data_IF_548679004879
#
_entry.id   IF_548679004879
#
_cell.length_a   1.000
_cell.length_b   1.000
_cell.length_c   1.000
_cell.angle_alpha   90.00
_cell.angle_beta   90.00
_cell.angle_gamma   90.00
#
_symmetry.space_group_name_H-M   'P 1'
#
loop_
_entity.id
_entity.type
_entity.pdbx_description
1 polymer ?
#
# COMPACT_ATOMS: atom_id res chain seq x y z
N UNK A 1 -3.68 6.19 -23.93
CA UNK A 1 -2.86 4.89 -24.46
C UNK A 1 -2.16 4.41 -23.22
N UNK A 2 -2.86 3.36 -22.87
CA UNK A 2 -2.25 2.67 -21.66
C UNK A 2 -1.14 2.07 -22.08
N UNK A 3 0.62 2.02 -21.61
CA UNK A 3 1.29 1.38 -21.86
C UNK A 3 1.45 0.05 -20.82
N UNK A 4 1.78 -1.03 -21.31
CA UNK A 4 1.64 -2.47 -20.51
C UNK A 4 3.20 -2.17 -20.05
N UNK A 5 3.56 -2.81 -18.77
CA UNK A 5 4.88 -3.46 -18.28
C UNK A 5 4.93 -4.24 -17.85
N UNK A 6 6.01 -4.82 -18.24
CA UNK A 6 6.65 -6.30 -18.21
C UNK A 6 7.94 -6.25 -16.87
N UNK A 7 7.52 -7.39 -16.03
CA UNK A 7 8.69 -7.25 -15.13
C UNK A 7 9.54 -8.51 -15.43
N UNK A 8 10.64 -8.60 -15.61
CA UNK A 8 11.55 -9.83 -15.92
C UNK A 8 12.62 -9.91 -14.83
N UNK A 9 12.53 -10.99 -14.33
CA UNK A 9 13.02 -11.25 -13.01
C UNK A 9 14.66 -12.16 -13.59
N UNK A 10 15.66 -11.51 -13.21
CA UNK A 10 17.16 -12.18 -13.17
C UNK A 10 17.99 -11.67 -14.53
N UNK A 11 18.19 -10.83 -15.02
CA UNK A 11 19.19 -10.59 -15.82
C UNK A 11 19.52 -8.48 -15.20
N UNK A 12 20.56 -8.68 -15.45
CA UNK A 12 21.60 -7.38 -15.43
C UNK A 12 21.23 -6.18 -16.27
N UNK A 13 20.36 -5.49 -16.59
CA UNK A 13 20.36 -5.07 -17.57
C UNK A 13 20.97 -3.24 -17.79
N UNK A 14 21.74 -3.06 -18.48
CA UNK A 14 22.55 -1.98 -18.36
C UNK A 14 22.09 -1.16 -19.85
N UNK A 15 21.37 -0.01 -19.68
CA UNK A 15 20.59 1.07 -20.18
C UNK A 15 21.78 2.49 -20.24
N UNK A 16 22.97 2.76 -21.22
CA UNK A 16 22.98 4.24 -21.47
C UNK A 16 22.91 5.17 -22.62
N UNK A 17 21.85 4.53 -22.97
CA UNK A 17 21.17 5.89 -23.87
C UNK A 17 19.70 5.25 -25.07
N UNK A 18 18.70 6.03 -23.99
CA UNK A 18 17.04 5.71 -24.34
C UNK A 18 16.50 6.18 -25.77
N UNK A 19 15.99 4.79 -26.21
CA UNK A 19 14.99 4.73 -26.28
C UNK A 19 13.98 3.58 -26.64
N UNK A 20 14.37 2.27 -26.95
CA UNK A 20 13.77 0.82 -26.79
C UNK A 20 14.60 -0.09 -26.95
N UNK A 21 14.12 -1.04 -26.07
CA UNK A 21 14.63 -2.26 -25.89
C UNK A 21 13.90 -3.42 -25.91
N UNK A 22 14.27 -4.19 -27.22
CA UNK A 22 13.51 -5.37 -27.93
C UNK A 22 14.06 -6.60 -27.08
N UNK A 23 13.33 -7.43 -26.00
CA UNK A 23 14.13 -8.69 -25.82
C UNK A 23 13.18 -9.89 -26.31
N UNK A 24 13.66 -11.06 -26.78
CA UNK A 24 13.10 -11.91 -27.35
C UNK A 24 13.44 -13.04 -26.56
N UNK A 25 12.50 -13.81 -26.02
CA UNK A 25 12.83 -15.08 -25.09
C UNK A 25 11.97 -15.76 -25.62
N UNK A 26 13.19 -17.09 -26.36
CA UNK A 26 12.57 -18.61 -27.22
C UNK A 26 11.30 -19.31 -26.66
N UNK A 27 11.68 -19.67 -24.62
CA UNK A 27 10.97 -20.33 -23.62
C UNK A 27 9.99 -19.60 -22.52
N UNK A 28 9.70 -18.34 -22.74
CA UNK A 28 9.28 -17.88 -21.24
C UNK A 28 7.81 -18.77 -21.05
N UNK A 29 7.46 -18.89 -20.12
CA UNK A 29 6.00 -19.24 -19.59
C UNK A 29 5.49 -18.02 -19.51
N UNK A 30 4.52 -17.37 -19.97
CA UNK A 30 3.75 -16.27 -20.16
C UNK A 30 2.61 -17.14 -18.80
N UNK A 31 2.58 -17.21 -17.94
CA UNK A 31 1.47 -16.74 -16.58
C UNK A 31 0.82 -15.64 -16.70
N UNK A 32 -0.46 -15.72 -17.77
CA UNK A 32 -1.38 -15.04 -17.55
C UNK A 32 -2.27 -15.06 -16.79
N UNK A 33 -1.61 -14.46 -15.44
CA UNK A 33 -3.19 -14.43 -13.89
C UNK A 33 -3.34 -13.16 -14.11
N UNK A 34 -4.54 -13.58 -14.45
CA UNK A 34 -5.32 -11.90 -14.59
C UNK A 34 -4.73 -10.89 -14.20
N UNK A 35 -3.89 -10.08 -15.32
CA UNK A 35 -3.00 -8.82 -14.57
C UNK A 35 -4.35 -7.95 -15.46
N UNK A 36 -5.92 -8.04 -14.65
CA UNK A 36 -6.35 -6.92 -15.02
C UNK A 36 -6.11 -5.96 -13.89
N UNK A 37 -5.78 -4.54 -13.56
CA UNK A 37 -5.42 -3.95 -12.80
C UNK A 37 -6.91 -3.67 -12.44
N UNK A 38 -7.53 -3.91 -11.45
CA UNK A 38 -8.87 -4.01 -11.52
C UNK A 38 -9.31 -2.54 -10.95
N UNK A 39 -10.26 -2.05 -11.66
CA UNK A 39 -10.67 -0.83 -11.51
C UNK A 39 -12.07 -0.98 -10.52
N UNK A 40 -11.64 -1.83 -9.44
CA UNK A 40 -12.56 -2.14 -8.40
C UNK A 40 -12.75 -0.92 -7.02
N UNK A 41 -14.02 -0.83 -7.49
CA UNK A 41 -14.46 0.07 -6.35
C UNK A 41 -14.08 -0.36 -4.74
N UNK A 42 -13.71 0.16 -3.78
CA UNK A 42 -12.67 0.33 -3.33
C UNK A 42 -12.95 -0.39 -2.11
N UNK A 43 -12.81 -2.19 -2.68
CA UNK A 43 -13.48 -3.16 -1.64
C UNK A 43 -12.81 -3.26 -0.24
N UNK A 44 -12.98 -2.55 0.84
CA UNK A 44 -12.27 -3.11 1.72
C UNK A 44 -12.17 -4.20 2.29
N UNK A 45 -10.96 -4.92 2.38
CA UNK A 45 -11.26 -6.61 2.79
C UNK A 45 -12.15 -6.93 3.74
N UNK A 46 -13.02 -7.64 4.06
CA UNK A 46 -13.56 -8.54 5.18
C UNK A 46 -12.83 -7.97 6.24
N UNK A 47 -11.34 -8.55 6.71
CA UNK A 47 -10.98 -8.44 7.95
C UNK A 47 -10.80 -6.81 8.42
N UNK A 48 -10.71 -6.16 7.52
CA UNK A 48 -10.91 -4.48 8.32
C UNK A 48 -12.17 -4.19 8.61
N UNK A 49 -13.16 -4.58 7.41
CA UNK A 49 -15.07 -4.08 7.47
C UNK A 49 -15.05 -4.83 9.51
N UNK A 50 -15.04 -6.39 9.45
CA UNK A 50 -15.23 -6.80 10.75
C UNK A 50 -14.50 -6.28 11.96
N UNK A 51 -13.51 -5.66 11.70
CA UNK A 51 -12.82 -4.95 12.94
C UNK A 51 -13.24 -3.48 13.55
N UNK A 52 -13.35 -3.69 15.34
CA UNK A 52 -13.99 -2.39 15.94
C UNK A 52 -12.68 -1.47 15.59
N UNK A 53 -11.81 -1.76 15.07
CA UNK A 53 -10.31 -1.37 15.06
C UNK A 53 -10.60 -0.21 13.60
N UNK A 54 -11.24 -0.58 12.74
CA UNK A 54 -11.43 -0.18 11.47
C UNK A 54 -12.54 1.11 11.82
N UNK A 55 -13.51 0.49 12.49
CA UNK A 55 -15.07 1.34 12.97
C UNK A 55 -14.00 2.27 13.42
N UNK A 56 -13.67 2.36 14.36
CA UNK A 56 -12.76 3.56 15.38
C UNK A 56 -12.15 4.34 14.41
N UNK A 57 -11.25 4.34 13.30
CA UNK A 57 -10.58 5.10 12.39
C UNK A 57 -11.39 5.50 11.89
N UNK A 58 -12.67 5.13 11.20
CA UNK A 58 -13.33 5.65 10.18
C UNK A 58 -14.47 6.52 10.92
N UNK A 59 -14.26 6.52 12.19
CA UNK A 59 -15.23 7.65 13.33
C UNK A 59 -14.45 8.54 13.57
N UNK A 60 -13.00 8.07 13.70
CA UNK A 60 -12.35 9.43 14.02
C UNK A 60 -11.97 10.02 12.78
N UNK A 61 -12.60 9.77 11.25
CA UNK A 61 -12.40 10.44 10.67
C UNK A 61 -11.04 10.82 9.63
N UNK A 62 -9.77 9.36 10.12
CA UNK A 62 -8.67 8.78 9.34
C UNK A 62 -8.68 8.54 8.30
N UNK A 63 -10.37 7.54 7.92
CA UNK A 63 -10.37 7.23 6.91
C UNK A 63 -11.84 7.63 6.26
N UNK A 64 -11.82 7.83 5.16
CA UNK A 64 -13.15 7.88 4.68
C UNK A 64 -14.12 6.70 3.81
N UNK A 65 -15.48 7.01 3.44
CA UNK A 65 -16.54 6.20 2.75
C UNK A 65 -15.61 5.27 2.14
N UNK A 66 -14.64 5.51 1.53
CA UNK A 66 -14.32 4.38 0.67
C UNK A 66 -13.06 4.05 1.14
N UNK A 67 -12.59 4.14 2.45
CA UNK A 67 -11.57 3.39 2.98
C UNK A 67 -10.41 4.17 2.58
N UNK A 68 -10.54 5.36 2.17
CA UNK A 68 -9.08 5.77 1.68
C UNK A 68 -8.29 6.47 2.68
N UNK A 69 -7.23 7.25 3.71
CA UNK A 69 -6.88 7.50 4.68
C UNK A 69 -6.76 9.38 4.16
N UNK A 70 -7.78 9.61 5.06
CA UNK A 70 -7.80 11.54 5.15
C UNK A 70 -6.44 12.10 5.29
N UNK A 71 -5.20 11.37 6.23
CA UNK A 71 -4.62 11.82 6.52
C UNK A 71 -2.97 11.65 5.81
N UNK A 72 -1.99 12.67 6.14
CA UNK A 72 -0.93 12.44 5.38
C UNK A 72 0.14 11.14 5.19
N UNK A 73 0.94 10.83 3.98
CA UNK A 73 1.29 9.68 3.78
C UNK A 73 2.25 9.32 4.79
N UNK A 74 3.34 9.85 6.00
CA UNK A 74 3.87 9.10 6.73
C UNK A 74 2.54 8.85 7.99
N UNK A 75 1.68 9.42 8.08
CA UNK A 75 0.44 9.22 9.08
C UNK A 75 -0.15 8.03 8.81
N UNK A 76 -0.32 8.04 7.03
CA UNK A 76 -1.16 7.03 6.99
C UNK A 76 -0.17 5.40 6.89
N UNK A 77 1.55 5.44 7.06
CA UNK A 77 2.08 4.58 6.96
C UNK A 77 1.92 4.08 8.25
N UNK A 78 2.10 4.76 9.89
CA UNK A 78 2.12 4.58 10.98
C UNK A 78 0.52 3.90 10.93
N UNK A 79 -0.62 4.37 10.84
CA UNK A 79 -2.06 4.01 10.36
C UNK A 79 -1.54 2.56 10.29
N UNK A 80 -1.43 2.05 9.48
CA UNK A 80 -1.32 0.94 8.53
C UNK A 80 -0.60 -0.39 9.30
N UNK A 81 0.64 0.50 9.76
CA UNK A 81 1.26 -0.22 10.76
C UNK A 81 1.04 -0.91 12.01
N UNK A 82 0.12 -0.05 12.69
CA UNK A 82 -0.50 -0.40 13.86
C UNK A 82 -1.56 -1.23 13.71
N UNK A 83 -2.41 -0.87 12.88
CA UNK A 83 -3.63 -1.91 11.87
C UNK A 83 -3.26 -3.06 12.00
N UNK A 84 -2.14 -3.28 10.83
CA UNK A 84 -1.65 -4.55 10.46
C UNK A 84 -1.10 -5.23 11.97
N UNK A 85 -0.14 -4.92 13.02
CA UNK A 85 -0.13 -5.02 14.45
C UNK A 85 -1.05 -5.95 14.78
N UNK A 86 -2.11 -5.13 15.15
CA UNK A 86 -3.14 -5.84 15.71
C UNK A 86 -4.42 -6.49 15.34
N UNK A 87 -4.57 -6.68 13.68
CA UNK A 87 -5.05 -7.53 13.26
C UNK A 87 -4.23 -8.71 12.60
N UNK A 88 -3.06 -8.67 13.00
CA UNK A 88 -2.02 -9.85 12.95
C UNK A 88 -2.03 -10.15 11.36
N UNK A 89 -1.78 -8.93 10.59
CA UNK A 89 -1.84 -8.44 9.05
C UNK A 89 0.20 -8.96 8.78
N UNK A 90 0.66 -9.88 8.15
CA UNK A 90 1.77 -10.07 8.09
C UNK A 90 2.15 -9.90 7.09
N UNK A 91 1.95 -9.13 5.79
CA UNK A 91 2.19 -8.89 4.45
C UNK A 91 1.35 -7.09 4.94
N UNK A 92 1.56 -5.91 5.58
CA UNK A 92 1.49 -5.39 6.39
C UNK A 92 1.32 -3.63 4.75
N UNK A 93 2.67 -3.71 4.56
CA UNK A 93 2.38 -3.27 3.50
C UNK A 93 2.02 -3.10 2.26
N UNK A 94 2.36 -4.04 1.80
CA UNK A 94 1.45 -4.70 0.51
C UNK A 94 -0.11 -4.51 0.42
N UNK A 95 -0.72 -4.89 1.88
CA UNK A 95 -2.04 -5.12 2.40
C UNK A 95 -2.58 -3.64 1.80
N UNK A 96 -1.88 -2.80 2.93
CA UNK A 96 -2.23 -1.05 2.11
C UNK A 96 -1.92 -0.51 1.28
N UNK A 97 -0.64 -0.75 0.74
CA UNK A 97 -0.50 -0.02 -0.42
C UNK A 97 -1.90 -0.57 -2.02
N UNK A 98 -1.87 -1.62 -1.63
CA UNK A 98 -3.26 -2.57 -2.33
C UNK A 98 -4.45 -1.43 -2.01
N UNK A 99 -4.80 -1.66 -0.55
CA UNK A 99 -6.00 -0.89 -0.27
C UNK A 99 -6.22 0.56 -0.75
N UNK A 100 -5.10 1.07 -0.63
CA UNK A 100 -4.58 2.67 -0.54
C UNK A 100 -4.42 3.16 -2.14
N UNK A 101 -4.13 2.10 -2.89
CA UNK A 101 -3.23 2.27 -3.76
C UNK A 101 -2.09 3.77 -4.32
N UNK A 102 -1.65 3.05 -3.08
CA UNK A 102 -0.27 4.23 -2.39
C UNK A 102 0.78 2.77 -2.78
N UNK A 103 1.87 3.54 -3.26
CA UNK A 103 3.35 3.05 -3.43
C UNK A 103 4.38 3.13 -2.37
N UNK A 104 5.14 2.93 -1.74
CA UNK A 104 6.71 2.98 -1.05
C UNK A 104 5.95 2.88 0.29
N UNK A 105 4.82 2.43 0.87
CA UNK A 105 4.66 2.61 2.67
C UNK A 105 5.55 2.36 3.71
N UNK A 106 6.01 1.55 3.53
CA UNK A 106 7.54 1.06 4.34
C UNK A 106 7.96 2.18 4.13
N UNK A 107 8.69 3.46 3.27
CA UNK A 107 9.62 4.40 2.84
C UNK A 107 9.10 5.60 3.98
N UNK A 108 7.70 5.52 3.28
CA UNK A 108 6.53 6.68 3.94
C UNK A 108 6.62 6.22 5.84
N UNK A 109 6.65 5.00 6.31
CA UNK A 109 6.66 4.65 7.68
C UNK A 109 8.33 5.29 8.35
N UNK A 110 9.21 5.06 7.88
CA UNK A 110 10.07 5.19 7.99
C UNK A 110 10.44 6.75 8.11
N UNK A 111 9.89 8.06 7.04
CA UNK A 111 10.36 9.41 7.06
C UNK A 111 9.21 9.76 8.44
N UNK A 112 7.77 8.91 8.54
CA UNK A 112 7.02 9.44 9.42
C UNK A 112 7.59 9.26 11.21
N UNK A 113 9.23 7.94 11.24
CA UNK A 113 9.69 7.84 12.65
C UNK A 113 10.77 8.78 13.01
N UNK A 114 10.99 9.77 11.56
CA UNK A 114 12.08 11.00 11.92
C UNK A 114 11.37 12.34 12.26
N UNK A 115 9.91 12.11 11.79
CA UNK A 115 9.01 13.48 11.90
C UNK A 115 8.25 13.31 13.45
N UNK A 116 9.14 14.29 14.06
CA UNK A 116 8.34 14.84 15.43
C UNK A 116 6.65 15.07 15.35
N UNK A 117 6.33 15.19 14.12
CA UNK A 117 4.42 15.47 14.21
C UNK A 117 4.18 14.32 13.84
N UNK A 118 4.64 12.94 13.30
CA UNK A 118 3.81 11.92 13.65
C UNK A 118 3.94 11.35 15.14
N UNK A 119 5.00 11.46 15.83
CA UNK A 119 4.95 10.84 16.87
C UNK A 119 3.66 11.63 17.69
N UNK A 120 3.06 12.72 17.89
CA UNK A 120 1.48 13.30 18.02
C UNK A 120 1.13 12.42 17.59
N UNK A 121 0.63 12.33 16.51
CA UNK A 121 -0.50 11.26 15.52
C UNK A 121 -0.34 10.21 15.64
N UNK A 122 0.76 8.86 16.67
CA UNK A 122 0.74 8.00 16.62
C UNK A 122 0.26 7.94 18.42
N UNK A 123 0.45 8.54 19.31
CA UNK A 123 -0.31 8.57 20.46
C UNK A 123 -1.86 8.75 20.45
N UNK A 124 -1.88 9.82 19.24
CA UNK A 124 -3.49 9.79 19.17
C UNK A 124 -4.36 8.48 18.82
N UNK A 125 -3.79 7.80 17.94
CA UNK A 125 -3.90 6.82 17.30
C UNK A 125 -3.99 5.66 18.06
N UNK A 126 -3.35 5.54 18.89
CA UNK A 126 -3.42 4.69 20.39
C UNK A 126 -4.42 5.15 20.91
N UNK A 127 -4.80 6.15 21.42
CA UNK A 127 -5.67 6.51 22.50
C UNK A 127 -7.86 5.83 21.64
N UNK A 128 -7.22 6.40 20.26
CA UNK A 128 -8.46 5.97 19.30
C UNK A 128 -8.67 4.59 19.74
N UNK A 129 -7.60 3.72 19.35
CA UNK A 129 -7.60 2.80 19.00
C UNK A 129 -7.41 1.21 20.65
N UNK A 130 -7.59 2.03 21.88
CA UNK A 130 -7.49 1.88 22.36
C UNK A 130 -5.95 0.76 23.02
#
# INVERSE_FOLDING_TARGET
MAGNTIYVQGSYVDIHDNEVVNLSVDKAQVRVGDHQWPTQASDVPGVLTESELWLKVQQAGLVDADGQPTVSRPEAAVMADMLAERLGIANKWKFFEQLWHRNNMRGDYNTALDQRKTLNFQERLKIILG
#
